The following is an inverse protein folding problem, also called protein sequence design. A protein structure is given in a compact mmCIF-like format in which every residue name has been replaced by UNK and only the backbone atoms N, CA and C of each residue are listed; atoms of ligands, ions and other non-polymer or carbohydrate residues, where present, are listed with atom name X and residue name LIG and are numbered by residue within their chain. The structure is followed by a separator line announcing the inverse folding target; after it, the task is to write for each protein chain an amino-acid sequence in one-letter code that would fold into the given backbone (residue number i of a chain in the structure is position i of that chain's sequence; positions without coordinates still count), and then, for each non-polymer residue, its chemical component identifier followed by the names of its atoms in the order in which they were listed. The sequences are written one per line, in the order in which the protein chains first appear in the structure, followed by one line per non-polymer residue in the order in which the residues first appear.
data_IF_438909031533
#
_entry.id   IF_438909031533
#
_cell.length_a   1.000
_cell.length_b   1.000
_cell.length_c   1.000
_cell.angle_alpha   90.00
_cell.angle_beta   90.00
_cell.angle_gamma   90.00
#
_symmetry.space_group_name_H-M   'P 1'
#
loop_
_entity.id
_entity.type
_entity.pdbx_description
1 polymer ?
#
# COMPACT_ATOMS: atom_id res chain seq x y z
N UNK A 1 6.50 1.17 -0.62
CA UNK A 1 8.00 1.62 -0.63
C UNK A 1 8.93 2.44 -1.90
N UNK A 2 9.72 3.02 -1.73
CA UNK A 2 10.30 3.68 -3.02
C UNK A 2 11.52 2.58 -3.52
N UNK A 3 11.78 2.11 -4.70
CA UNK A 3 12.57 1.46 -5.22
C UNK A 3 13.28 2.75 -6.34
N UNK A 4 14.62 2.38 -5.94
CA UNK A 4 15.84 2.36 -6.21
C UNK A 4 16.41 2.13 -7.58
N UNK A 5 16.38 2.09 -8.97
CA UNK A 5 17.09 1.65 -9.69
C UNK A 5 18.69 1.25 -10.00
N UNK A 6 18.94 0.15 -9.47
CA UNK A 6 20.43 0.18 -10.34
C UNK A 6 20.96 0.41 -11.65
N UNK A 7 21.19 1.55 -12.15
CA UNK A 7 21.71 2.07 -13.05
C UNK A 7 21.64 3.14 -13.67
N UNK A 8 21.17 4.05 -12.75
CA UNK A 8 20.33 5.38 -12.65
C UNK A 8 19.13 6.11 -13.24
N UNK A 9 18.27 5.23 -13.23
CA UNK A 9 16.64 5.16 -13.32
C UNK A 9 16.06 6.08 -12.09
N UNK A 10 14.95 6.55 -12.65
CA UNK A 10 14.10 7.01 -11.64
C UNK A 10 13.56 6.44 -10.24
N UNK A 11 13.82 7.00 -9.57
CA UNK A 11 12.58 6.30 -8.01
C UNK A 11 11.62 6.25 -8.36
N UNK A 12 11.28 4.92 -8.30
CA UNK A 12 9.46 4.45 -8.29
C UNK A 12 8.74 4.18 -7.01
N UNK A 13 7.37 4.56 -6.81
CA UNK A 13 6.74 4.09 -6.08
C UNK A 13 6.42 2.81 -6.23
N UNK A 14 6.61 2.12 -5.34
CA UNK A 14 6.17 0.48 -5.71
C UNK A 14 4.63 0.00 -3.93
N UNK A 15 3.70 -0.34 -4.72
CA UNK A 15 2.75 -0.76 -3.47
C UNK A 15 2.88 -1.84 -2.96
N UNK A 16 3.31 -2.69 -2.48
CA UNK A 16 3.45 -3.74 -1.86
C UNK A 16 1.44 -4.52 -1.03
N UNK A 17 0.73 -4.65 -2.03
CA UNK A 17 -0.34 -4.66 -1.36
C UNK A 17 -1.11 -6.05 -0.52
N UNK A 18 0.30 -7.13 -0.65
CA UNK A 18 -0.01 -8.32 0.21
C UNK A 18 0.30 -7.91 1.94
N UNK A 19 0.72 -6.63 2.00
CA UNK A 19 1.37 -6.32 3.40
C UNK A 19 0.33 -4.92 3.70
N UNK A 20 -0.78 -5.46 3.35
CA UNK A 20 -1.88 -4.09 3.43
C UNK A 20 -2.93 -4.51 5.01
N UNK A 21 -2.74 -3.67 5.65
CA UNK A 21 -2.93 -3.97 6.99
C UNK A 21 -4.69 -3.29 7.43
N UNK A 22 -5.41 -2.49 6.00
CA UNK A 22 -6.67 -2.32 5.56
C UNK A 22 -7.04 -1.08 6.42
N UNK A 23 -6.34 -0.43 6.85
CA UNK A 23 -6.46 1.03 7.93
C UNK A 23 -6.69 2.53 6.80
N UNK A 24 -6.84 2.33 5.57
CA UNK A 24 -7.16 3.09 5.16
C UNK A 24 -6.65 4.47 5.26
N UNK A 25 -5.77 4.49 5.65
CA UNK A 25 -4.44 5.70 6.38
C UNK A 25 -3.98 6.24 4.12
N UNK A 26 -3.50 5.67 3.78
CA UNK A 26 -3.00 5.77 2.39
C UNK A 26 -3.97 6.25 1.46
N UNK A 27 -5.11 5.86 1.46
CA UNK A 27 -6.65 6.72 1.52
C UNK A 27 -6.55 8.10 1.28
N UNK A 28 -6.79 8.15 3.19
CA UNK A 28 -7.27 9.12 3.53
C UNK A 28 -5.79 10.50 3.85
N UNK A 29 -4.54 9.93 3.77
CA UNK A 29 -3.77 10.82 4.06
C UNK A 29 -2.91 11.04 3.52
N UNK A 30 -2.77 10.57 2.30
CA UNK A 30 -1.66 11.33 0.78
C UNK A 30 -2.32 12.31 0.10
N UNK A 31 -1.57 13.46 0.79
CA UNK A 31 -1.57 14.76 0.29
C UNK A 31 -2.50 15.55 -1.21
N UNK A 32 -1.47 14.13 -1.98
CA UNK A 32 -1.74 14.07 -3.57
C UNK A 32 -2.95 13.23 -3.78
N UNK A 33 -3.90 13.02 -3.06
CA UNK A 33 -4.63 11.85 -3.45
C UNK A 33 -4.59 10.88 -4.89
N UNK A 34 -3.23 10.40 -4.78
CA UNK A 34 -2.96 9.52 -5.84
C UNK A 34 -3.23 8.12 -5.74
N UNK A 35 -3.62 7.66 -4.33
CA UNK A 35 -4.19 6.66 -4.00
C UNK A 35 -5.33 6.26 -3.96
N UNK A 36 -6.32 5.34 -4.49
CA UNK A 36 -7.12 5.03 -4.32
C UNK A 36 -7.40 3.62 -3.67
N UNK A 37 -7.98 3.55 -2.26
CA UNK A 37 -7.91 2.07 -1.61
C UNK A 37 -9.36 1.45 -2.37
N UNK A 38 -9.36 0.28 -2.65
CA UNK A 38 -9.99 -0.57 -2.77
C UNK A 38 -10.24 -2.06 -1.61
N UNK A 39 -11.29 -2.65 -1.53
CA UNK A 39 -11.69 -4.18 -0.96
C UNK A 39 -11.02 -5.08 -1.51
N UNK A 40 -9.68 -5.64 -0.80
CA UNK A 40 -9.17 -7.13 -2.27
C UNK A 40 -10.43 -8.03 -1.51
N UNK A 41 -9.97 -9.19 -2.20
CA UNK A 41 -10.88 -10.72 -2.37
C UNK A 41 -10.82 -11.02 -1.02
N UNK A 42 -12.33 -11.52 -0.87
CA UNK A 42 -12.60 -11.87 0.48
C UNK A 42 -11.61 -13.11 0.98
N UNK A 43 -11.12 -12.35 2.58
CA UNK A 43 -10.21 -13.54 3.06
C UNK A 43 -8.81 -13.40 2.75
N UNK A 44 -8.48 -12.20 1.98
CA UNK A 44 -7.42 -11.46 2.64
C UNK A 44 -7.41 -10.19 3.50
N UNK A 45 -6.09 -9.67 3.78
CA UNK A 45 -5.76 -8.54 5.04
C UNK A 45 -5.22 -9.73 6.28
N UNK A 46 -5.28 -8.33 7.08
CA UNK A 46 -4.77 -8.69 8.79
C UNK A 46 -5.88 -9.68 9.28
N UNK A 47 -5.32 -11.07 9.90
CA UNK A 47 -5.80 -11.80 11.26
C UNK A 47 -5.98 -11.06 12.71
N UNK A 48 -6.91 -10.58 13.54
CA UNK A 48 -6.51 -9.96 14.61
C UNK A 48 -7.24 -10.68 15.59
N UNK A 49 -6.51 -12.77 15.85
CA UNK A 49 -7.54 -13.40 16.80
C UNK A 49 -7.58 -12.60 18.19
N UNK A 50 -6.92 -11.68 18.70
CA UNK A 50 -6.79 -11.54 20.00
C UNK A 50 -7.08 -9.35 20.05
N UNK A 51 -7.01 -9.23 19.24
CA UNK A 51 -7.37 -7.68 18.84
C UNK A 51 -8.63 -7.03 18.98
#
# INVERSE_FOLDING_TARGET
EVLTPEGGGEPRFQINAQNCVHCKTCDIKDPSQNIVWTTPEGGGGPNYPNM
#
